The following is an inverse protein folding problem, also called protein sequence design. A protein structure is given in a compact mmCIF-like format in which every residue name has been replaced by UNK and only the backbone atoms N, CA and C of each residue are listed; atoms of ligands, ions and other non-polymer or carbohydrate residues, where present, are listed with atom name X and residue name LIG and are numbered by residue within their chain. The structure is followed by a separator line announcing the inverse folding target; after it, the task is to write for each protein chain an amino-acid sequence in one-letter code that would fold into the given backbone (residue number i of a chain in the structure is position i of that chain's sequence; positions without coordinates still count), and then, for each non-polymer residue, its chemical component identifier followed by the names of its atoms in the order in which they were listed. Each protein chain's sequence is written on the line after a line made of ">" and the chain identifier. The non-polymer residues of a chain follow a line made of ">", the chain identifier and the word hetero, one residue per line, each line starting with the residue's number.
data_IF_188932429362
#
_entry.id   IF_188932429362
#
_cell.length_a   1.000
_cell.length_b   1.000
_cell.length_c   1.000
_cell.angle_alpha   90.00
_cell.angle_beta   90.00
_cell.angle_gamma   90.00
#
_symmetry.space_group_name_H-M   'P 1'
#
loop_
_entity.id
_entity.type
_entity.pdbx_description
1 polymer ?
#
# COMPACT_ATOMS: atom_id res chain seq x y z
N UNK A 1 0.57 6.38 -30.68
CA UNK A 1 -0.62 6.08 -29.69
C UNK A 1 -0.56 5.14 -28.99
N UNK A 2 0.10 5.49 -27.78
CA UNK A 2 0.06 4.37 -26.67
C UNK A 2 -1.12 3.82 -26.14
N UNK A 3 -1.70 2.75 -25.87
CA UNK A 3 -2.86 2.42 -25.58
C UNK A 3 -3.27 3.39 -23.68
N UNK A 4 -4.40 3.30 -23.37
CA UNK A 4 -4.72 3.76 -22.19
C UNK A 4 -3.90 2.56 -21.21
N UNK A 5 -3.25 3.14 -20.10
CA UNK A 5 -2.59 2.05 -19.49
C UNK A 5 -3.58 1.22 -18.59
N UNK A 6 -3.68 -0.24 -18.94
CA UNK A 6 -4.47 -0.90 -17.90
C UNK A 6 -4.11 -0.96 -16.37
N UNK A 7 -4.85 0.27 -15.78
CA UNK A 7 -4.81 0.58 -14.35
C UNK A 7 -6.23 -0.16 -13.23
N UNK A 8 -5.74 -1.20 -12.65
CA UNK A 8 -6.16 -1.32 -11.72
C UNK A 8 -6.77 0.05 -10.80
N UNK A 9 -7.91 0.13 -11.35
CA UNK A 9 -9.17 1.19 -10.80
C UNK A 9 -10.25 1.09 -9.84
N UNK A 10 -11.08 -0.54 -9.73
CA UNK A 10 -11.91 -0.31 -9.50
C UNK A 10 -11.93 -1.49 -8.22
N UNK A 11 -11.73 -1.18 -6.48
CA UNK A 11 -12.21 -2.47 -5.91
C UNK A 11 -13.53 -3.10 -6.11
N UNK A 12 -13.58 -4.51 -5.97
CA UNK A 12 -14.78 -5.02 -5.88
C UNK A 12 -14.83 -5.77 -4.55
N UNK A 13 -15.59 -6.85 -3.63
CA UNK A 13 -15.99 -7.34 -2.84
C UNK A 13 -16.89 -9.26 -3.17
N UNK A 14 -16.48 -9.69 -2.96
CA UNK A 14 -16.58 -10.96 -3.02
C UNK A 14 -16.33 -12.07 -1.71
N UNK A 15 -17.06 -12.95 -1.42
CA UNK A 15 -17.04 -13.44 0.34
C UNK A 15 -16.75 -12.93 1.52
N UNK A 16 -17.06 -11.61 1.56
CA UNK A 16 -16.42 -10.49 2.75
C UNK A 16 -15.06 -10.05 2.23
N UNK A 17 -14.44 -10.75 1.14
CA UNK A 17 -12.99 -10.00 0.70
C UNK A 17 -12.93 -9.11 -0.54
N UNK A 18 -11.49 -8.39 -0.84
CA UNK A 18 -11.50 -7.57 -1.24
C UNK A 18 -10.49 -8.02 -2.84
N UNK A 19 -11.29 -7.64 -3.91
CA UNK A 19 -10.31 -7.70 -5.02
C UNK A 19 -10.23 -6.37 -5.85
N UNK A 20 -9.17 -6.65 -6.80
CA UNK A 20 -9.37 -5.53 -8.11
C UNK A 20 -9.52 -5.94 -9.13
N UNK A 21 -9.61 -5.15 -10.23
CA UNK A 21 -10.12 -5.05 -11.39
C UNK A 21 -9.87 -3.81 -12.40
N UNK A 22 -9.68 -4.06 -13.31
CA UNK A 22 -9.48 -3.07 -14.05
C UNK A 22 -10.40 -2.47 -14.50
N UNK A 23 -10.65 -0.89 -15.60
CA UNK A 23 -12.25 -0.59 -15.99
C UNK A 23 -12.55 -0.99 -17.10
N UNK A 24 -11.84 -2.49 -17.76
CA UNK A 24 -12.67 -3.08 -18.20
C UNK A 24 -13.53 -4.30 -18.01
N UNK A 25 -13.54 -4.14 -16.18
CA UNK A 25 -13.77 -5.36 -15.44
C UNK A 25 -13.24 -6.72 -15.38
N UNK A 26 -11.92 -6.58 -16.48
CA UNK A 26 -10.76 -7.95 -16.18
C UNK A 26 -10.48 -7.82 -14.48
N UNK A 27 -9.96 -9.03 -13.93
CA UNK A 27 -9.84 -9.51 -12.60
C UNK A 27 -8.19 -9.35 -13.16
N UNK A 28 -7.86 -8.21 -11.74
CA UNK A 28 -6.10 -8.04 -11.66
C UNK A 28 -5.77 -8.94 -10.36
N UNK A 29 -6.73 -8.96 -9.55
CA UNK A 29 -6.38 -9.47 -8.23
C UNK A 29 -7.98 -10.07 -8.08
N UNK A 30 -8.06 -11.21 -7.92
CA UNK A 30 -8.78 -12.29 -6.89
C UNK A 30 -9.22 -11.42 -5.83
N UNK A 31 -10.66 -11.93 -5.08
CA UNK A 31 -10.86 -11.38 -3.51
C UNK A 31 -10.09 -12.34 -2.43
N UNK A 32 -9.31 -11.45 -2.23
CA UNK A 32 -8.38 -12.55 -1.29
C UNK A 32 -7.91 -11.61 -0.47
N UNK A 33 -7.79 -10.21 0.04
CA UNK A 33 -7.85 -9.49 1.12
C UNK A 33 -9.00 -8.87 2.15
N UNK A 34 -8.62 -8.88 3.26
CA UNK A 34 -9.60 -8.19 4.24
C UNK A 34 -9.92 -6.92 3.95
N UNK A 35 -9.22 -6.15 3.57
CA UNK A 35 -9.09 -4.80 3.02
C UNK A 35 -8.55 -4.12 2.06
N UNK A 36 -8.88 -3.04 1.61
CA UNK A 36 -8.00 -2.84 0.24
C UNK A 36 -7.95 -0.93 0.44
N UNK A 37 -7.32 -0.43 -0.02
CA UNK A 37 -7.46 0.74 -0.60
C UNK A 37 -7.75 1.34 -1.69
N UNK A 38 -7.87 2.94 -2.14
CA UNK A 38 -7.53 2.88 -3.70
C UNK A 38 -6.32 2.69 -4.12
N UNK A 39 -5.64 3.18 -5.08
CA UNK A 39 -4.50 3.27 -5.85
C UNK A 39 -4.24 4.92 -5.69
N UNK A 40 -3.06 5.50 -5.06
CA UNK A 40 -2.53 6.21 -4.89
C UNK A 40 -0.72 5.92 -5.37
N UNK A 41 -0.99 6.80 -6.37
CA UNK A 41 0.73 6.82 -6.84
C UNK A 41 0.82 5.40 -7.64
N UNK A 42 0.09 5.32 -7.80
CA UNK A 42 0.06 3.36 -8.42
C UNK A 42 0.13 2.71 -7.55
N UNK A 43 -0.04 2.63 -5.97
CA UNK A 43 0.02 1.68 -5.03
C UNK A 43 -1.37 1.31 -4.62
N UNK A 44 -1.55 0.84 -4.06
CA UNK A 44 -2.98 0.28 -3.10
C UNK A 44 -2.17 -0.43 -2.08
N UNK A 45 -2.50 -0.13 -0.69
CA UNK A 45 -2.39 -0.79 0.94
C UNK A 45 -3.54 -1.99 0.41
N UNK A 46 -3.14 -3.15 1.14
CA UNK A 46 -3.75 -4.19 1.22
C UNK A 46 -3.87 -4.75 2.68
N UNK A 47 -4.43 -5.35 3.17
CA UNK A 47 -4.79 -6.10 4.58
C UNK A 47 -4.81 -7.63 4.35
N UNK A 48 -4.19 -8.80 4.83
CA UNK A 48 -4.55 -10.24 4.78
C UNK A 48 -3.63 -10.38 6.27
N UNK A 49 -4.19 -10.82 7.07
CA UNK A 49 -4.14 -11.68 8.21
C UNK A 49 -4.28 -10.59 9.17
N UNK A 50 -4.80 -9.47 9.19
CA UNK A 50 -4.28 -8.17 10.19
C UNK A 50 -3.10 -7.23 9.90
N UNK A 51 -2.64 -7.90 8.98
CA UNK A 51 -1.38 -6.88 8.54
C UNK A 51 -1.43 -6.21 6.89
N UNK A 52 -0.71 -5.13 6.86
CA UNK A 52 -0.64 -4.42 5.52
C UNK A 52 0.76 -4.44 4.80
N UNK A 53 0.49 -4.36 3.70
CA UNK A 53 1.09 -4.52 2.91
C UNK A 53 0.80 -3.83 1.43
N UNK A 54 1.28 -3.95 0.02
CA UNK A 54 1.74 -3.23 -0.55
C UNK A 54 1.25 -3.57 -2.36
N UNK A 55 0.34 -3.64 -3.10
CA UNK A 55 0.09 -3.94 -4.78
C UNK A 55 0.09 -2.62 -5.30
N UNK A 56 1.05 -2.91 -6.89
CA UNK A 56 1.01 -1.95 -7.49
C UNK A 56 -0.49 -1.95 -8.33
N UNK A 57 -0.44 -1.02 -9.70
CA UNK A 57 -1.81 -0.90 -10.48
C UNK A 57 -2.14 -2.42 -11.40
N UNK A 58 -1.23 -3.24 -11.55
CA UNK A 58 -1.24 -4.20 -12.36
C UNK A 58 -1.66 -5.55 -11.39
N UNK A 59 -1.94 -4.95 -9.82
CA UNK A 59 -2.20 -6.47 -8.78
C UNK A 59 -1.50 -6.78 -8.58
N UNK A 60 -0.06 -6.51 -8.83
CA UNK A 60 0.90 -7.81 -8.08
C UNK A 60 1.36 -7.31 -6.90
N UNK A 61 1.93 -7.98 -5.73
CA UNK A 61 2.23 -7.63 -4.32
C UNK A 61 3.50 -7.37 -4.84
N UNK A 62 3.83 -5.81 -4.04
CA UNK A 62 5.39 -5.44 -4.73
C UNK A 62 5.55 -5.52 -2.91
N UNK A 63 4.93 -5.14 -1.77
CA UNK A 63 5.47 -5.71 -0.78
C UNK A 63 4.34 -6.71 0.01
N UNK A 64 4.70 -7.59 0.66
CA UNK A 64 3.76 -8.30 1.20
C UNK A 64 3.30 -7.91 2.34
N UNK A 65 2.10 -8.18 2.62
CA UNK A 65 1.52 -7.75 3.94
C UNK A 65 2.21 -8.39 5.65
N UNK A 66 2.57 -7.36 6.05
CA UNK A 66 3.93 -7.69 7.03
C UNK A 66 3.62 -6.31 8.09
N UNK A 67 3.49 -5.22 8.03
CA UNK A 67 3.31 -4.01 8.33
C UNK A 67 2.04 -4.01 9.59
N UNK A 68 1.82 -3.89 10.67
CA UNK A 68 0.65 -3.42 11.80
C UNK A 68 -0.28 -2.01 11.00
N UNK A 69 0.56 -1.16 10.46
CA UNK A 69 0.46 0.35 9.82
C UNK A 69 0.89 0.84 8.94
N UNK A 70 0.86 1.24 7.91
CA UNK A 70 0.50 1.64 6.88
C UNK A 70 0.43 2.92 6.12
N UNK A 71 1.32 4.09 5.60
CA UNK A 71 0.39 4.86 4.95
C UNK A 71 0.52 4.85 3.27
N UNK A 72 -0.06 5.96 2.62
CA UNK A 72 0.52 5.97 0.96
C UNK A 72 1.61 6.47 1.10
N UNK A 73 2.11 6.13 -0.34
CA UNK A 73 3.63 6.71 -0.65
C UNK A 73 3.77 7.93 -0.92
N UNK A 74 4.42 8.44 -0.61
CA UNK A 74 4.48 9.96 -0.92
C UNK A 74 6.06 10.07 -1.24
N UNK A 75 6.86 10.67 -2.41
CA UNK A 75 7.82 10.79 -2.98
C UNK A 75 8.64 9.54 -2.98
N UNK A 76 8.17 8.50 -2.96
CA UNK A 76 8.59 7.26 -3.23
C UNK A 76 9.23 6.83 -1.88
N UNK A 77 8.58 7.28 -0.56
CA UNK A 77 8.77 6.99 0.39
C UNK A 77 7.18 6.27 1.25
N UNK A 78 6.86 5.81 2.38
CA UNK A 78 6.02 5.06 2.87
C UNK A 78 6.77 5.01 4.29
N UNK A 79 5.78 5.51 5.40
CA UNK A 79 5.42 5.41 6.54
C UNK A 79 5.13 3.87 6.90
N UNK A 80 5.73 2.96 7.74
CA UNK A 80 5.19 2.09 8.12
C UNK A 80 5.43 1.34 9.59
N UNK A 81 4.76 0.61 10.14
CA UNK A 81 4.52 0.37 11.72
C UNK A 81 4.88 -1.25 11.74
N UNK A 82 6.27 -1.04 12.19
CA UNK A 82 6.91 -2.94 12.28
C UNK A 82 7.03 -3.42 14.02
N UNK A 83 6.31 -4.20 13.95
CA UNK A 83 6.60 -4.14 15.66
C UNK A 83 5.28 -2.67 16.09
N UNK A 84 6.10 -2.68 17.41
CA UNK A 84 5.46 -1.16 17.87
C UNK A 84 5.90 -0.08 17.58
N UNK A 85 6.88 0.34 16.56
CA UNK A 85 7.42 1.31 16.36
C UNK A 85 7.69 1.72 14.15
N UNK A 86 7.54 2.89 14.62
CA UNK A 86 7.76 3.82 12.84
C UNK A 86 8.51 3.41 12.23
N UNK A 87 9.21 3.33 10.99
CA UNK A 87 10.10 3.55 10.14
C UNK A 87 9.43 4.02 8.92
N UNK A 88 10.82 3.94 7.71
CA UNK A 88 10.33 4.60 6.62
C UNK A 88 10.87 3.73 5.20
N UNK A 89 9.98 3.40 4.58
CA UNK A 89 10.51 2.25 3.67
C UNK A 89 10.26 3.07 2.00
N UNK A 90 10.76 2.68 1.06
CA UNK A 90 10.93 3.02 -0.39
C UNK A 90 9.93 1.94 -1.37
N UNK A 91 9.74 2.54 -2.12
CA UNK A 91 8.87 1.85 -3.07
C UNK A 91 8.74 0.09 -3.06
N UNK A 92 10.19 -0.31 -3.06
CA UNK A 92 10.40 -1.40 -2.96
C UNK A 92 10.65 -2.51 -1.28
N UNK A 93 9.97 -1.75 -0.59
CA UNK A 93 10.28 -2.48 0.58
C UNK A 93 11.80 -2.23 1.55
N UNK A 94 12.89 -1.21 0.80
CA UNK A 94 13.58 -1.17 1.68
C UNK A 94 13.71 -0.17 2.74
N UNK A 95 14.15 -0.27 4.39
CA UNK A 95 14.56 0.49 4.74
C UNK A 95 15.15 1.99 4.29
N UNK A 96 14.73 2.71 4.18
CA UNK A 96 15.52 4.00 4.35
C UNK A 96 15.37 4.46 5.61
N UNK A 97 14.70 4.07 6.68
CA UNK A 97 14.95 4.47 8.01
C UNK A 97 14.01 2.87 8.78
N UNK A 98 15.16 2.55 9.38
CA UNK A 98 14.66 1.41 10.58
C UNK A 98 13.56 1.89 11.22
N UNK A 99 12.62 0.73 12.04
CA UNK A 99 11.83 1.34 12.91
C UNK A 99 12.08 1.96 14.04
N UNK A 100 12.37 2.97 14.47
CA UNK A 100 12.96 4.26 15.40
C UNK A 100 11.88 4.77 16.18
N UNK A 101 10.91 4.98 15.91
CA UNK A 101 9.85 5.94 15.91
C UNK A 101 8.68 5.50 16.93
N UNK A 102 8.15 5.88 18.01
CA UNK A 102 6.89 6.00 18.39
C UNK A 102 5.88 6.34 17.89
N UNK A 103 5.59 7.54 17.12
CA UNK A 103 4.97 8.27 16.13
C UNK A 103 5.47 8.46 15.04
N UNK A 104 4.63 8.38 13.56
CA UNK A 104 5.19 9.27 12.72
C UNK A 104 3.96 9.92 12.13
N UNK A 105 4.07 11.30 11.16
CA UNK A 105 2.51 11.59 10.32
C UNK A 105 3.32 11.78 8.97
N UNK A 106 2.26 11.50 8.18
CA UNK A 106 1.93 11.94 6.74
C UNK A 106 2.90 12.60 6.32
N UNK A 107 3.97 12.58 5.25
CA UNK A 107 4.64 13.83 4.76
C UNK A 107 3.67 14.90 4.22
N UNK A 108 4.24 15.69 4.65
CA UNK A 108 3.74 17.46 4.11
C UNK A 108 5.17 17.98 3.59
N UNK A 109 4.91 18.70 2.30
CA UNK A 109 6.51 19.38 1.47
C UNK A 109 7.89 18.40 1.79
N UNK A 110 7.43 17.38 1.79
CA UNK A 110 8.69 16.33 1.76
C UNK A 110 9.06 15.86 3.14
N UNK A 111 8.77 16.80 4.30
CA UNK A 111 8.63 16.41 5.25
C UNK A 111 7.95 15.78 6.34
N UNK A 112 8.45 14.61 7.16
CA UNK A 112 7.94 14.37 8.16
C UNK A 112 7.60 14.25 9.86
N UNK A 113 6.05 14.42 10.20
CA UNK A 113 6.71 14.74 12.10
C UNK A 113 7.14 13.29 12.34
N UNK A 114 7.77 13.22 13.50
CA UNK A 114 8.32 11.87 14.25
C UNK A 114 8.35 12.41 15.74
N UNK A 115 7.96 11.09 16.82
CA UNK A 115 8.31 11.22 18.22
C UNK A 115 9.27 10.23 18.12
N UNK A 116 10.20 10.19 19.30
CA UNK A 116 10.96 8.87 19.61
C UNK A 116 10.68 8.47 20.90
#
# INVERSE_FOLDING_TARGET
>A
MLPFSLVAQNRFYAAGQVGYRDASGKLLVEARYEAGSEFINGFAIVVRNGLKGYINSQGQEIIAPKYRDAFPFSNGTAIVQFGDLYGFIDIVGQWKVTPKYTQAFPFSEGLSRVKK
#
